data_IF_889404592304
#
_entry.id   IF_889404592304
#
_cell.length_a   1.000
_cell.length_b   1.000
_cell.length_c   1.000
_cell.angle_alpha   90.00
_cell.angle_beta   90.00
_cell.angle_gamma   90.00
#
_symmetry.space_group_name_H-M   'P 1'
#
loop_
_entity.id
_entity.type
_entity.pdbx_description
1 polymer ?
#
# COMPACT_ATOMS: atom_id res chain seq x y z
N UNK A 1 -19.60 -3.53 12.77
CA UNK A 1 -18.90 -2.73 12.03
C UNK A 1 -17.70 -2.84 12.23
N UNK A 2 -17.20 -3.04 10.84
CA UNK A 2 -15.95 -3.59 10.42
C UNK A 2 -14.50 -2.31 10.89
N UNK A 3 -13.57 -3.06 11.44
CA UNK A 3 -12.84 -2.50 11.89
C UNK A 3 -11.16 -3.08 11.01
N UNK A 4 -10.67 -2.03 10.61
CA UNK A 4 -9.35 -2.45 9.39
C UNK A 4 -8.01 -1.78 10.51
N UNK A 5 -7.41 -2.86 10.43
CA UNK A 5 -5.55 -2.41 10.78
C UNK A 5 -5.03 -1.57 10.04
N UNK A 6 -4.13 -0.57 10.73
CA UNK A 6 -3.36 0.40 9.83
C UNK A 6 -2.25 -0.22 9.90
N UNK A 7 -1.01 0.09 8.63
CA UNK A 7 0.22 -0.36 8.14
C UNK A 7 0.67 1.07 7.55
N UNK A 8 1.89 1.39 8.47
CA UNK A 8 2.83 2.70 7.91
C UNK A 8 4.20 2.26 7.59
N UNK A 9 4.14 2.54 6.46
CA UNK A 9 5.98 1.88 6.33
C UNK A 9 6.96 4.02 6.06
N UNK A 10 7.59 4.04 6.71
CA UNK A 10 8.90 5.07 6.36
C UNK A 10 9.83 4.53 5.37
N UNK A 11 9.58 5.20 4.44
CA UNK A 11 10.64 4.38 3.64
C UNK A 11 11.64 5.80 3.29
N UNK A 12 12.59 5.55 2.48
CA UNK A 12 13.45 6.64 1.74
C UNK A 12 14.04 6.23 0.73
N UNK A 13 13.48 7.32 -0.28
CA UNK A 13 14.25 7.35 -1.29
C UNK A 13 15.32 7.61 -1.88
N UNK A 14 16.04 7.27 -2.84
CA UNK A 14 17.66 6.93 -2.84
C UNK A 14 17.56 7.54 -4.49
N UNK A 15 17.66 6.45 -5.64
CA UNK A 15 17.27 6.92 -7.05
C UNK A 15 16.15 5.57 -7.48
N UNK A 16 16.19 4.16 -6.73
CA UNK A 16 15.49 3.34 -6.90
C UNK A 16 14.06 3.03 -6.95
N UNK A 17 13.12 2.81 -7.86
CA UNK A 17 11.64 2.59 -7.27
C UNK A 17 11.51 1.51 -6.17
N UNK A 18 12.41 0.21 -6.32
CA UNK A 18 12.48 -0.76 -5.36
C UNK A 18 12.57 0.37 -3.92
N UNK A 19 13.19 1.35 -3.37
CA UNK A 19 13.18 1.55 -2.19
C UNK A 19 12.12 2.53 -2.10
N UNK A 20 11.59 2.32 -2.53
CA UNK A 20 10.03 3.47 -1.90
C UNK A 20 8.74 2.38 -2.44
N UNK A 21 9.30 1.25 -3.13
CA UNK A 21 8.30 -0.09 -2.85
C UNK A 21 8.20 -0.61 -2.04
N UNK A 22 7.13 -1.24 -1.61
CA UNK A 22 6.99 -1.82 -0.42
C UNK A 22 5.64 -2.84 -0.26
N UNK A 23 5.31 -3.36 0.92
CA UNK A 23 4.29 -4.53 1.41
C UNK A 23 4.08 -4.58 2.65
N UNK A 24 2.89 -5.53 3.06
CA UNK A 24 2.77 -5.78 4.66
C UNK A 24 1.41 -6.81 4.62
N UNK A 25 0.95 -6.79 5.43
CA UNK A 25 -0.17 -7.11 5.76
C UNK A 25 -1.31 -6.25 6.28
N UNK A 26 -2.47 -6.45 5.70
CA UNK A 26 -3.77 -5.70 6.86
C UNK A 26 -4.71 -7.28 7.29
N UNK A 27 -5.46 -6.78 8.60
CA UNK A 27 -6.11 -7.52 9.14
C UNK A 27 -7.69 -6.69 9.06
N UNK A 28 -8.94 -7.53 9.18
CA UNK A 28 -10.47 -7.22 8.83
C UNK A 28 -10.65 -8.05 9.65
N UNK A 29 -12.17 -6.97 10.69
CA UNK A 29 -12.93 -7.67 11.51
C UNK A 29 -14.25 -6.92 11.66
N UNK A 30 -15.36 -7.61 11.38
CA UNK A 30 -16.63 -7.38 11.74
C UNK A 30 -17.04 -8.56 12.82
N UNK A 31 -17.68 -7.77 13.55
CA UNK A 31 -19.10 -8.66 14.47
C UNK A 31 -20.14 -9.20 14.06
N UNK A 32 -20.81 -8.21 13.15
CA UNK A 32 -21.96 -8.17 12.37
C UNK A 32 -22.03 -8.90 11.27
N UNK A 33 -20.78 -9.37 10.41
CA UNK A 33 -21.05 -9.50 9.38
C UNK A 33 -19.56 -10.67 9.21
N UNK A 34 -19.39 -11.18 7.58
CA UNK A 34 -18.41 -11.91 7.25
C UNK A 34 -17.36 -10.68 6.94
N UNK A 35 -16.00 -10.83 7.62
CA UNK A 35 -14.97 -9.83 7.05
C UNK A 35 -13.64 -10.24 6.45
N UNK A 36 -13.77 -9.77 5.45
CA UNK A 36 -13.14 -10.02 4.08
C UNK A 36 -12.72 -8.77 2.98
N UNK A 37 -10.97 -9.18 2.17
CA UNK A 37 -10.39 -8.43 1.09
C UNK A 37 -10.85 -9.02 -0.14
N UNK A 38 -11.35 -8.30 -0.89
CA UNK A 38 -11.69 -8.07 -2.16
C UNK A 38 -10.36 -8.25 -2.94
N UNK A 39 -9.62 -9.28 -3.87
CA UNK A 39 -8.53 -9.26 -3.93
C UNK A 39 -8.41 -7.82 -5.16
N UNK A 40 -6.97 -7.09 -5.51
CA UNK A 40 -7.14 -6.36 -6.06
C UNK A 40 -5.62 -6.95 -6.67
N UNK A 41 -5.64 -6.86 -8.20
CA UNK A 41 -4.28 -7.53 -8.75
C UNK A 41 -3.32 -6.11 -9.32
N UNK A 42 -3.38 -5.38 -9.12
CA UNK A 42 -2.75 -4.19 -9.01
C UNK A 42 -3.61 -2.78 -10.01
N UNK A 43 -4.21 -2.27 -9.18
CA UNK A 43 -4.78 -1.03 -9.09
C UNK A 43 -3.74 0.38 -9.45
N UNK A 44 -3.55 1.00 -10.29
CA UNK A 44 -2.76 1.54 -10.69
C UNK A 44 -2.80 2.82 -10.05
N UNK A 45 -2.08 3.39 -9.53
CA UNK A 45 -2.41 5.20 -8.90
C UNK A 45 -1.28 6.09 -9.79
N UNK A 46 -0.93 7.25 -9.36
CA UNK A 46 -0.30 8.02 -10.37
C UNK A 46 1.30 7.99 -9.74
N UNK A 47 1.71 7.30 -8.68
CA UNK A 47 3.10 7.23 -8.58
C UNK A 47 3.47 5.41 -8.64
N UNK A 48 2.61 4.74 -8.90
CA UNK A 48 2.82 3.19 -8.66
C UNK A 48 1.28 2.78 -8.61
N UNK A 49 1.54 1.23 -7.86
CA UNK A 49 0.67 0.33 -8.48
C UNK A 49 0.58 -0.14 -7.00
N UNK A 50 -0.81 -0.41 -6.53
CA UNK A 50 -1.54 -1.27 -5.46
C UNK A 50 -1.84 -2.18 -5.70
N UNK A 51 -1.45 -3.50 -5.01
CA UNK A 51 -2.34 -4.86 -4.84
C UNK A 51 -2.38 -5.29 -3.40
N UNK A 52 -3.83 -6.00 -3.20
CA UNK A 52 -3.76 -6.52 -1.76
C UNK A 52 -4.61 -7.80 -2.73
N UNK A 53 -4.06 -9.03 -1.29
CA UNK A 53 -4.87 -10.57 -2.00
C UNK A 53 -5.81 -10.83 -1.02
N UNK A 54 -6.71 -11.63 -0.56
CA UNK A 54 -7.97 -12.11 -0.04
C UNK A 54 -7.67 -11.83 1.44
N UNK A 55 -6.37 -12.85 1.93
CA UNK A 55 -5.51 -12.88 2.84
C UNK A 55 -4.96 -11.47 3.30
N UNK A 56 -5.16 -10.21 2.80
CA UNK A 56 -4.95 -9.08 3.34
C UNK A 56 -3.29 -8.67 3.12
N UNK A 57 -2.65 -9.71 2.20
CA UNK A 57 -1.78 -9.57 1.76
C UNK A 57 -1.67 -8.30 0.77
N UNK A 58 -0.31 -7.01 1.02
CA UNK A 58 -0.56 -5.79 0.33
C UNK A 58 0.71 -5.45 -0.65
N UNK A 59 0.73 -5.12 -1.44
CA UNK A 59 2.27 -4.58 -1.90
C UNK A 59 1.77 -3.06 -2.71
N UNK A 60 2.57 -2.19 -2.75
CA UNK A 60 2.23 -1.23 -3.42
C UNK A 60 4.12 -0.67 -4.24
N UNK A 61 4.09 -1.36 -5.37
CA UNK A 61 5.04 -1.08 -6.71
C UNK A 61 5.22 0.57 -6.96
N UNK A 62 6.53 1.07 -6.64
CA UNK A 62 6.61 2.57 -7.23
C UNK A 62 6.46 2.70 -8.82
N UNK A 63 6.20 3.45 -9.70
CA UNK A 63 6.47 2.93 -11.05
C UNK A 63 8.00 3.81 -11.70
N UNK A 64 8.52 4.55 -10.45
CA UNK A 64 10.05 5.18 -10.68
C UNK A 64 10.77 5.63 -9.59
N UNK A 65 11.87 5.41 -9.33
CA UNK A 65 12.62 6.18 -8.16
C UNK A 65 11.99 7.44 -7.38
N UNK A 66 10.85 8.18 -8.39
CA UNK A 66 10.17 9.44 -8.13
C UNK A 66 11.17 10.71 -7.51
N UNK A 67 12.72 10.41 -7.81
CA UNK A 67 13.42 11.59 -7.34
C UNK A 67 13.23 12.93 -6.91
N UNK A 68 12.00 13.18 -7.60
CA UNK A 68 11.63 14.90 -7.68
C UNK A 68 10.72 14.69 -6.12
N UNK A 69 10.44 13.62 -5.35
CA UNK A 69 9.61 13.87 -3.95
C UNK A 69 10.79 14.74 -3.18
N UNK A 70 9.91 15.50 -2.16
CA UNK A 70 10.70 16.60 -1.37
C UNK A 70 10.00 16.19 0.07
N UNK A 71 11.13 16.13 1.18
CA UNK A 71 11.05 15.62 2.27
C UNK A 71 9.86 16.10 3.08
N UNK A 72 9.14 15.80 3.93
CA UNK A 72 8.08 16.31 4.10
C UNK A 72 6.68 16.73 3.52
N UNK A 73 7.00 16.82 2.31
CA UNK A 73 5.34 16.70 1.32
C UNK A 73 4.81 15.56 1.55
N UNK A 74 3.23 15.84 1.53
CA UNK A 74 2.68 14.67 1.33
C UNK A 74 1.82 14.69 -0.31
N UNK A 75 2.70 13.73 -1.23
CA UNK A 75 1.58 13.32 -2.61
C UNK A 75 0.64 12.35 -2.46
N UNK A 76 -0.39 12.39 -3.41
CA UNK A 76 -1.92 12.50 -3.36
C UNK A 76 -1.62 11.46 -4.94
#
# INVERSE_FOLDING_TARGET
AAVLSSDVKNLTETNAAADISTSGTLTISDVDSDAHFVAQAGTAGLYGTFAIDADGAWTYTASSAHDEFVAGTTYT
#
